data_IF_257633843938
#
_entry.id   IF_257633843938
#
_cell.length_a   1.000
_cell.length_b   1.000
_cell.length_c   1.000
_cell.angle_alpha   90.00
_cell.angle_beta   90.00
_cell.angle_gamma   90.00
#
_symmetry.space_group_name_H-M   'P 1'
#
loop_
_entity.id
_entity.type
_entity.pdbx_description
1 polymer ?
#
# COMPACT_ATOMS: atom_id res chain seq x y z
N UNK A 1 4.52 -9.65 -15.97
CA UNK A 1 3.48 -9.48 -15.08
C UNK A 1 2.68 -10.54 -15.43
N UNK A 2 2.08 -10.93 -14.04
CA UNK A 2 0.61 -11.86 -13.98
C UNK A 2 -0.58 -11.39 -14.48
N UNK A 3 -1.39 -10.96 -15.39
CA UNK A 3 -2.47 -10.86 -15.88
C UNK A 3 -3.58 -11.66 -15.10
N UNK A 4 -3.92 -11.27 -13.67
CA UNK A 4 -4.14 -11.72 -12.41
C UNK A 4 -5.69 -11.98 -12.92
N UNK A 5 -6.77 -10.92 -13.41
CA UNK A 5 -8.14 -10.98 -13.95
C UNK A 5 -8.33 -11.81 -15.28
N UNK A 6 -7.32 -12.08 -16.45
CA UNK A 6 -7.45 -13.00 -16.87
C UNK A 6 -7.25 -14.60 -16.73
N UNK A 7 -5.91 -14.41 -15.58
CA UNK A 7 -6.20 -15.96 -15.17
C UNK A 7 -7.41 -16.46 -14.05
N UNK A 8 -8.07 -14.87 -13.39
CA UNK A 8 -8.97 -15.67 -12.72
C UNK A 8 -10.22 -15.86 -13.28
N UNK A 9 -10.63 -15.33 -14.27
CA UNK A 9 -11.64 -15.36 -15.29
C UNK A 9 -11.25 -17.17 -16.27
N UNK A 10 -10.36 -17.41 -16.58
CA UNK A 10 -9.46 -18.87 -17.02
C UNK A 10 -10.25 -19.83 -15.81
N UNK A 11 -10.51 -19.57 -14.70
CA UNK A 11 -10.35 -20.35 -13.53
C UNK A 11 -12.29 -20.31 -13.34
N UNK A 12 -13.14 -19.94 -13.98
CA UNK A 12 -14.23 -19.62 -14.08
C UNK A 12 -14.67 -18.39 -12.88
N UNK A 13 -13.94 -17.76 -12.34
CA UNK A 13 -14.46 -16.67 -11.99
C UNK A 13 -14.79 -15.21 -12.67
N UNK A 14 -16.14 -14.55 -12.47
CA UNK A 14 -16.38 -13.48 -12.77
C UNK A 14 -15.53 -12.55 -12.36
N UNK A 15 -14.73 -12.12 -12.92
CA UNK A 15 -13.77 -10.92 -12.62
C UNK A 15 -14.67 -9.29 -13.03
N UNK A 16 -14.58 -8.49 -12.17
CA UNK A 16 -15.00 -6.86 -13.24
C UNK A 16 -13.94 -6.26 -14.09
N UNK A 17 -14.79 -6.43 -14.93
CA UNK A 17 -13.35 -5.44 -15.71
C UNK A 17 -12.48 -3.85 -15.14
N UNK A 18 -11.80 -3.77 -15.15
CA UNK A 18 -11.43 -2.15 -15.00
C UNK A 18 -11.26 -2.45 -13.26
N UNK A 19 -11.59 -3.24 -12.29
CA UNK A 19 -11.62 -3.71 -11.07
C UNK A 19 -10.28 -4.43 -10.31
N UNK A 20 -9.74 -3.63 -9.83
CA UNK A 20 -8.21 -4.09 -9.50
C UNK A 20 -8.82 -4.86 -8.00
N UNK A 21 -9.73 -4.47 -7.49
CA UNK A 21 -9.61 -4.97 -5.83
C UNK A 21 -11.63 -5.03 -5.84
N UNK A 22 -12.30 -6.56 -6.07
CA UNK A 22 -13.43 -6.92 -6.11
C UNK A 22 -14.07 -7.54 -4.76
N UNK A 23 -15.34 -8.14 -4.36
CA UNK A 23 -15.78 -9.41 -3.14
C UNK A 23 -16.18 -10.29 -3.94
N UNK A 24 -16.50 -11.49 -3.65
CA UNK A 24 -16.99 -12.71 -4.11
C UNK A 24 -17.41 -13.36 -3.51
N UNK A 25 -18.56 -14.27 -3.56
CA UNK A 25 -18.63 -15.08 -2.25
C UNK A 25 -17.58 -15.90 -2.50
N UNK A 26 -17.00 -16.45 -1.07
CA UNK A 26 -16.61 -17.72 -0.86
C UNK A 26 -16.67 -18.70 -1.58
N UNK A 27 -15.43 -19.06 -1.83
CA UNK A 27 -15.79 -20.95 -2.55
C UNK A 27 -15.45 -21.92 -1.72
N UNK A 28 -14.82 -21.05 -0.28
CA UNK A 28 -14.20 -22.36 0.60
C UNK A 28 -15.28 -22.48 2.11
N UNK A 29 -16.25 -22.01 1.98
CA UNK A 29 -17.46 -22.04 2.83
C UNK A 29 -19.15 -22.02 2.32
N UNK A 30 -20.11 -21.99 2.89
CA UNK A 30 -21.26 -21.76 2.25
C UNK A 30 -21.16 -20.45 2.22
N UNK A 31 -21.19 -19.65 1.41
CA UNK A 31 -21.06 -18.25 1.75
C UNK A 31 -22.28 -16.78 0.87
N UNK A 32 -23.74 -16.33 1.92
CA UNK A 32 -24.89 -16.33 1.30
C UNK A 32 -24.42 -14.80 1.05
N UNK A 33 -22.92 -14.01 1.35
CA UNK A 33 -22.94 -12.70 1.17
C UNK A 33 -21.24 -12.82 0.66
N UNK A 34 -21.17 -11.66 -0.16
CA UNK A 34 -19.98 -11.71 -0.64
C UNK A 34 -18.20 -11.52 0.40
N UNK A 35 -17.75 -12.31 0.94
CA UNK A 35 -16.88 -12.90 2.01
C UNK A 35 -14.94 -12.70 1.64
N UNK A 36 -15.31 -13.16 0.38
CA UNK A 36 -14.03 -13.45 -0.19
C UNK A 36 -13.22 -11.77 -1.25
N UNK A 37 -12.60 -11.08 -0.48
CA UNK A 37 -12.06 -9.99 -1.40
C UNK A 37 -10.82 -10.44 -2.25
N UNK A 38 -10.56 -10.29 -3.16
CA UNK A 38 -9.41 -10.59 -4.24
C UNK A 38 -9.00 -9.24 -4.89
N UNK A 39 -7.45 -8.79 -4.90
CA UNK A 39 -6.98 -7.87 -5.55
C UNK A 39 -6.02 -8.27 -6.61
N UNK A 40 -6.40 -8.21 -7.53
CA UNK A 40 -5.74 -8.64 -8.85
C UNK A 40 -4.12 -7.86 -9.17
N UNK A 41 -4.19 -6.30 -8.69
CA UNK A 41 -2.88 -5.63 -8.42
C UNK A 41 -1.80 -6.00 -7.73
N UNK A 42 -2.55 -6.49 -6.48
CA UNK A 42 -1.05 -6.57 -5.87
C UNK A 42 -1.33 -8.48 -5.66
N UNK A 43 -2.19 -9.17 -6.70
CA UNK A 43 -2.06 -10.85 -6.79
C UNK A 43 -2.78 -11.38 -5.21
N UNK A 44 -3.35 -11.05 -3.99
CA UNK A 44 -3.70 -11.63 -3.08
C UNK A 44 -4.97 -11.71 -3.09
N UNK A 45 -5.22 -12.19 -2.27
CA UNK A 45 -7.13 -12.54 -1.25
C UNK A 45 -6.82 -12.94 0.15
N UNK A 46 -8.18 -12.65 0.36
CA UNK A 46 -8.91 -12.46 1.78
C UNK A 46 -10.09 -13.23 1.99
N UNK A 47 -10.30 -14.69 3.02
CA UNK A 47 -12.03 -14.45 3.19
C UNK A 47 -12.15 -13.71 4.43
N UNK A 48 -12.98 -12.72 4.34
CA UNK A 48 -13.35 -12.46 6.24
C UNK A 48 -13.69 -13.30 6.85
N UNK A 49 -14.31 -14.40 6.35
CA UNK A 49 -15.24 -15.26 7.65
C UNK A 49 -14.34 -16.22 7.71
N UNK A 50 -12.37 -16.24 7.65
CA UNK A 50 -11.21 -17.34 8.32
C UNK A 50 -10.99 -18.28 7.34
N UNK A 51 -11.81 -18.71 6.33
CA UNK A 51 -10.97 -19.70 5.05
C UNK A 51 -9.67 -19.47 4.95
N UNK A 52 -9.30 -18.32 4.80
CA UNK A 52 -7.87 -18.46 4.81
C UNK A 52 -7.28 -16.76 4.04
N UNK A 53 -5.89 -16.45 3.38
CA UNK A 53 -5.45 -15.55 2.64
C UNK A 53 -4.00 -16.13 2.31
N UNK A 54 -3.91 -15.35 1.20
CA UNK A 54 -2.62 -15.39 0.90
C UNK A 54 -2.72 -14.62 -0.50
N UNK A 55 -1.46 -15.13 -1.16
CA UNK A 55 -1.15 -15.07 -2.70
C UNK A 55 -2.20 -15.38 -3.69
N UNK A 56 -2.66 -14.91 -4.71
CA UNK A 56 -3.59 -15.79 -5.68
C UNK A 56 -3.22 -16.96 -6.46
N UNK A 57 -2.42 -17.47 -6.36
CA UNK A 57 -1.37 -18.58 -6.83
C UNK A 57 -2.10 -19.54 -5.80
N UNK A 58 -1.94 -19.70 -4.19
CA UNK A 58 -2.42 -20.01 -3.59
C UNK A 58 -4.20 -20.50 -3.04
N UNK A 59 -4.84 -18.76 -3.63
CA UNK A 59 -6.22 -19.39 -4.13
C UNK A 59 -6.35 -20.33 -4.75
N UNK A 60 -5.75 -20.08 -6.17
CA UNK A 60 -6.20 -21.05 -7.44
C UNK A 60 -5.74 -22.49 -7.08
N UNK A 61 -4.74 -22.89 -6.20
CA UNK A 61 -4.36 -23.99 -5.77
C UNK A 61 -5.09 -24.49 -5.02
N UNK A 62 -5.68 -24.14 -4.48
CA UNK A 62 -7.47 -24.44 -3.49
C UNK A 62 -8.14 -24.67 -4.14
N UNK A 63 -8.19 -23.52 -5.31
CA UNK A 63 -9.85 -23.26 -5.67
C UNK A 63 -10.17 -24.40 -6.83
N UNK A 64 -8.83 -24.95 -7.21
CA UNK A 64 -8.86 -25.51 -8.59
C UNK A 64 -8.27 -27.22 -8.33
N UNK A 65 -8.15 -27.42 -7.06
CA UNK A 65 -7.37 -28.69 -5.99
C UNK A 65 -5.96 -28.91 -7.29
N UNK A 66 -5.23 -27.87 -7.51
CA UNK A 66 -3.84 -28.22 -8.18
C UNK A 66 -2.98 -28.26 -7.51
N UNK A 67 -1.81 -29.16 -7.55
CA UNK A 67 -0.38 -29.12 -7.23
C UNK A 67 0.39 -27.63 -7.68
N UNK A 68 1.58 -27.25 -7.01
CA UNK A 68 1.89 -26.42 -7.27
C UNK A 68 2.46 -25.88 -8.85
N UNK A 69 2.93 -26.92 -9.15
CA UNK A 69 3.73 -26.89 -10.41
C UNK A 69 2.52 -26.97 -11.68
N UNK A 70 1.28 -27.44 -11.35
CA UNK A 70 0.22 -27.45 -11.70
C UNK A 70 -0.33 -25.45 -12.29
N UNK A 71 -0.41 -25.47 -11.11
CA UNK A 71 -0.82 -23.76 -10.67
C UNK A 71 0.04 -22.85 -11.41
N UNK A 72 1.41 -23.07 -11.62
CA UNK A 72 2.23 -22.50 -12.64
C UNK A 72 2.03 -22.74 -13.92
N UNK A 73 2.10 -24.30 -14.29
CA UNK A 73 1.55 -24.04 -15.58
C UNK A 73 0.51 -23.66 -16.23
N UNK A 74 -0.99 -23.66 -15.00
CA UNK A 74 -2.04 -22.48 -15.44
C UNK A 74 -1.95 -21.07 -15.54
N UNK A 75 -0.99 -20.64 -14.95
CA UNK A 75 -0.80 -18.85 -15.13
C UNK A 75 0.12 -19.42 -16.22
N UNK A 76 1.06 -20.09 -16.47
CA UNK A 76 2.34 -19.18 -17.62
C UNK A 76 1.60 -19.63 -19.08
N UNK A 77 0.62 -20.39 -19.17
CA UNK A 77 -0.36 -20.02 -20.68
C UNK A 77 -1.25 -18.42 -20.71
N UNK A 78 -0.58 -17.82 -19.43
CA UNK A 78 -1.08 -16.08 -19.80
C UNK A 78 -0.11 -15.11 -19.30
N UNK A 79 1.11 -15.80 -19.55
CA UNK A 79 2.21 -14.51 -19.61
C UNK A 79 1.79 -13.91 -20.87
N UNK A 80 1.73 -13.06 -20.53
CA UNK A 80 0.85 -11.59 -21.78
C UNK A 80 2.79 -11.65 -22.42
N UNK A 81 2.57 -11.92 -24.07
CA UNK A 81 4.20 -11.53 -24.64
C UNK A 81 3.60 -10.34 -24.75
N UNK A 82 4.33 -9.17 -23.68
CA UNK A 82 4.68 -8.31 -23.97
C UNK A 82 4.88 -7.65 -25.23
N UNK A 83 4.38 -7.22 -26.00
CA UNK A 83 3.99 -6.77 -27.42
C UNK A 83 4.58 -5.48 -27.04
N UNK A 84 5.88 -5.14 -27.53
CA UNK A 84 6.93 -4.10 -26.73
C UNK A 84 6.33 -2.54 -27.66
N UNK A 85 5.30 -2.95 -28.69
CA UNK A 85 4.85 -1.92 -28.95
C UNK A 85 4.01 -0.94 -28.48
N UNK A 86 3.32 -1.41 -27.72
CA UNK A 86 2.90 -0.57 -26.38
C UNK A 86 3.72 0.77 -25.69
N UNK A 87 5.19 0.47 -25.71
CA UNK A 87 5.95 1.27 -24.95
C UNK A 87 5.80 2.36 -26.17
N UNK A 88 5.17 2.60 -26.96
CA UNK A 88 4.99 3.99 -27.46
C UNK A 88 4.72 5.37 -26.53
N UNK A 89 5.22 6.02 -26.09
CA UNK A 89 5.11 7.25 -25.90
C UNK A 89 3.94 8.17 -25.11
N UNK A 90 2.61 7.29 -24.98
CA UNK A 90 1.37 7.74 -24.68
C UNK A 90 2.61 7.82 -22.27
N UNK A 91 2.32 9.36 -22.10
CA UNK A 91 2.67 10.07 -20.86
C UNK A 91 1.41 9.45 -20.20
N UNK A 92 1.55 8.59 -19.36
CA UNK A 92 0.53 8.01 -18.64
C UNK A 92 -0.56 9.25 -18.20
N UNK A 93 -1.37 9.48 -18.48
CA UNK A 93 -2.70 10.53 -18.58
C UNK A 93 -3.05 10.72 -17.08
N UNK A 94 -2.90 11.84 -16.59
CA UNK A 94 -3.06 11.87 -15.12
C UNK A 94 -4.60 12.20 -14.48
N UNK A 95 -5.13 10.70 -15.16
CA UNK A 95 -6.64 10.36 -14.72
C UNK A 95 -6.76 11.03 -13.51
N UNK A 96 -7.10 12.07 -13.01
CA UNK A 96 -7.55 12.97 -12.26
C UNK A 96 -8.68 12.34 -10.77
N UNK A 97 -8.00 11.55 -9.99
CA UNK A 97 -8.96 10.85 -8.99
C UNK A 97 -10.07 11.57 -9.12
N UNK A 98 -11.35 10.39 -8.54
CA UNK A 98 -12.20 11.70 -8.17
C UNK A 98 -12.46 11.88 -6.76
N UNK A 99 -12.90 13.29 -6.95
CA UNK A 99 -12.72 13.88 -5.11
C UNK A 99 -14.35 13.30 -4.19
N UNK A 100 -13.76 12.76 -2.75
CA UNK A 100 -15.40 11.75 -2.14
C UNK A 100 -15.06 12.48 -0.86
N UNK A 101 -16.34 12.77 0.09
CA UNK A 101 -16.16 12.85 1.09
C UNK A 101 -15.55 12.43 1.98
N UNK A 102 -15.22 12.58 3.38
CA UNK A 102 -14.27 11.97 4.11
C UNK A 102 -15.54 11.68 5.52
N UNK A 103 -15.90 10.78 5.98
CA UNK A 103 -17.29 10.63 6.60
C UNK A 103 -17.00 10.67 8.00
N UNK A 104 -15.91 10.80 8.60
CA UNK A 104 -15.60 10.27 9.93
C UNK A 104 -15.58 11.93 10.54
N UNK A 105 -16.05 11.94 12.16
CA UNK A 105 -15.61 13.10 12.86
C UNK A 105 -14.22 12.86 13.20
N UNK A 106 -13.46 14.27 12.82
CA UNK A 106 -12.20 14.46 12.95
C UNK A 106 -11.99 15.42 14.72
N UNK A 107 -13.22 15.60 15.50
CA UNK A 107 -12.80 16.12 16.57
C UNK A 107 -12.38 15.27 17.59
N UNK A 108 -12.34 14.04 16.96
CA UNK A 108 -12.33 12.69 18.10
C UNK A 108 -11.10 12.04 17.53
N UNK A 109 -10.51 11.09 18.37
CA UNK A 109 -9.56 10.18 18.00
C UNK A 109 -9.60 9.04 18.39
N UNK A 110 -9.21 7.73 18.16
CA UNK A 110 -9.28 6.36 19.01
C UNK A 110 -8.20 6.83 20.52
N UNK A 111 -8.47 6.67 21.89
CA UNK A 111 -7.37 7.02 22.75
C UNK A 111 -5.98 5.27 22.48
N UNK A 112 -6.58 4.44 21.72
CA UNK A 112 -5.54 3.21 21.89
C UNK A 112 -4.08 3.81 20.75
N UNK A 113 -4.69 5.41 20.23
CA UNK A 113 -3.42 6.36 19.15
C UNK A 113 -2.46 6.69 20.02
N UNK A 114 -2.51 7.25 21.41
CA UNK A 114 -1.83 7.63 22.19
C UNK A 114 -0.50 6.47 22.89
N UNK A 115 -1.13 4.80 22.72
CA UNK A 115 0.01 4.26 23.28
C UNK A 115 0.68 3.98 22.19
N UNK A 116 0.82 4.45 21.19
CA UNK A 116 1.55 4.07 20.03
C UNK A 116 2.36 5.68 19.70
N UNK A 117 2.14 6.40 21.13
CA UNK A 117 2.93 8.17 21.03
C UNK A 117 2.56 8.93 20.26
N UNK A 118 1.74 8.86 19.08
CA UNK A 118 1.12 9.79 18.33
C UNK A 118 0.89 11.24 18.66
N UNK A 119 0.87 12.57 18.65
CA UNK A 119 0.62 13.77 19.10
C UNK A 119 -0.70 14.14 18.62
N UNK A 120 -1.63 14.95 19.45
CA UNK A 120 -2.89 15.48 19.18
C UNK A 120 -2.35 16.48 17.90
N UNK A 121 -1.05 16.92 17.78
CA UNK A 121 -0.25 18.01 16.49
C UNK A 121 -0.43 17.82 15.24
N UNK A 122 -0.06 15.41 15.52
CA UNK A 122 -0.01 15.31 14.39
C UNK A 122 -1.37 14.70 13.88
N UNK A 123 -1.89 14.01 14.69
CA UNK A 123 -3.10 13.51 14.42
C UNK A 123 -4.47 14.76 13.93
N UNK A 124 -3.81 15.60 13.94
CA UNK A 124 -4.72 17.16 13.74
C UNK A 124 -3.89 17.40 12.33
N UNK A 125 -3.02 17.63 11.92
CA UNK A 125 -2.16 17.90 10.74
C UNK A 125 -2.56 16.89 9.64
N UNK A 126 -2.92 15.56 10.30
CA UNK A 126 -3.24 14.34 9.18
C UNK A 126 -4.72 14.37 9.07
N UNK A 127 -5.80 15.15 9.91
CA UNK A 127 -6.92 14.95 10.00
C UNK A 127 -7.37 13.84 10.15
N UNK A 128 -6.50 13.25 10.95
CA UNK A 128 -6.85 11.44 12.08
C UNK A 128 -8.97 12.27 12.36
N UNK A 129 -9.59 11.24 12.22
CA UNK A 129 -10.71 10.81 12.80
C UNK A 129 -11.16 9.95 13.58
N UNK A 130 -11.96 8.99 13.79
CA UNK A 130 -12.23 7.90 14.78
C UNK A 130 -14.02 7.59 14.19
N UNK A 131 -13.93 6.26 13.70
CA UNK A 131 -15.11 5.50 13.79
C UNK A 131 -16.04 4.88 14.31
N UNK A 132 -17.30 4.58 14.24
CA UNK A 132 -18.04 3.93 15.35
C UNK A 132 -17.21 2.57 15.85
N UNK A 133 -16.69 1.80 15.31
CA UNK A 133 -15.84 0.93 15.26
C UNK A 133 -14.45 1.02 16.18
N UNK A 134 -14.19 2.37 16.71
CA UNK A 134 -13.21 2.57 17.45
C UNK A 134 -11.62 2.44 16.49
N UNK A 135 -12.25 3.02 15.13
CA UNK A 135 -10.89 2.67 14.51
C UNK A 135 -10.01 3.78 14.06
N UNK A 136 -9.02 4.54 13.97
CA UNK A 136 -8.53 5.76 13.46
C UNK A 136 -8.82 5.79 11.78
N UNK A 137 -9.42 6.88 11.53
CA UNK A 137 -9.77 7.05 10.05
C UNK A 137 -9.09 8.36 9.59
N UNK A 138 -8.22 8.30 8.31
CA UNK A 138 -7.41 9.40 8.00
C UNK A 138 -8.45 9.63 6.38
N UNK A 139 -8.30 10.48 5.55
CA UNK A 139 -8.21 10.94 4.20
C UNK A 139 -7.17 10.86 3.93
N UNK A 140 -7.30 10.03 2.30
CA UNK A 140 -6.01 10.03 1.61
C UNK A 140 -6.40 10.69 0.37
N UNK A 141 -5.27 11.84 -0.14
CA UNK A 141 -5.45 13.01 -0.68
C UNK A 141 -4.59 12.66 -1.57
N UNK A 142 -4.54 13.16 -2.98
CA UNK A 142 -3.84 13.39 -4.15
C UNK A 142 -2.90 14.30 -4.00
N UNK A 143 -1.79 14.52 -4.81
CA UNK A 143 -1.26 16.09 -4.77
C UNK A 143 -1.55 17.20 -4.88
N UNK A 144 -2.70 17.25 -5.34
CA UNK A 144 -3.39 18.53 -5.28
C UNK A 144 -4.36 18.96 -4.38
N UNK A 145 -4.42 18.33 -2.71
CA UNK A 145 -4.82 18.02 -1.17
C UNK A 145 -6.09 17.69 -1.35
N UNK A 146 -6.61 17.21 -2.68
CA UNK A 146 -8.33 16.87 -2.44
C UNK A 146 -8.42 15.42 -1.73
N UNK A 147 -8.91 15.53 -1.34
CA UNK A 147 -9.74 14.14 -0.70
C UNK A 147 -10.09 13.26 -1.66
N UNK A 148 -9.03 11.76 -2.32
CA UNK A 148 -9.48 11.34 -3.05
C UNK A 148 -9.96 9.24 -2.54
N UNK A 149 -10.23 9.75 -1.33
CA UNK A 149 -10.53 8.60 -0.39
C UNK A 149 -10.00 8.53 0.85
N UNK A 150 -10.12 7.45 1.69
CA UNK A 150 -10.00 7.52 2.55
C UNK A 150 -9.74 5.96 3.41
N UNK A 151 -8.99 6.09 4.23
CA UNK A 151 -8.14 4.54 5.24
C UNK A 151 -8.70 4.34 6.75
N UNK A 152 -9.06 3.25 7.11
CA UNK A 152 -9.26 2.87 8.80
C UNK A 152 -8.13 2.13 8.89
N UNK A 153 -7.47 2.70 10.49
CA UNK A 153 -6.64 1.62 10.76
C UNK A 153 -7.32 0.78 11.71
N UNK A 154 -7.76 -0.24 12.33
CA UNK A 154 -8.17 -1.01 12.96
C UNK A 154 -7.51 -1.22 14.21
N UNK A 155 -7.59 -1.26 15.57
CA UNK A 155 -6.60 -1.47 16.69
C UNK A 155 -6.15 -2.76 16.57
N UNK A 156 -7.51 -3.72 16.60
CA UNK A 156 -7.10 -5.02 16.33
C UNK A 156 -7.96 -5.94 15.46
N UNK A 157 -7.37 -6.92 14.46
CA UNK A 157 -7.79 -7.88 13.79
C UNK A 157 -7.45 -7.55 12.55
N UNK A 158 -7.76 -8.76 10.91
CA UNK A 158 -7.23 -8.06 10.21
C UNK A 158 -8.56 -7.82 9.07
N UNK A 159 -7.98 -7.45 8.05
CA UNK A 159 -7.16 -6.62 7.44
C UNK A 159 -6.56 -5.50 8.61
N UNK A 160 -5.59 -5.37 9.09
CA UNK A 160 -5.30 -4.00 10.02
C UNK A 160 -6.03 -2.56 9.11
N UNK A 161 -5.75 -2.48 7.95
CA UNK A 161 -6.08 -1.23 7.34
C UNK A 161 -7.69 -2.00 6.02
N UNK A 162 -8.77 -0.63 6.47
CA UNK A 162 -9.40 -0.59 5.58
C UNK A 162 -9.67 0.37 4.77
N UNK A 163 -9.99 0.45 3.45
CA UNK A 163 -9.74 1.50 2.24
C UNK A 163 -11.52 1.55 1.62
N UNK A 164 -11.71 3.00 1.40
CA UNK A 164 -12.93 3.24 0.66
C UNK A 164 -12.44 2.37 -0.87
N UNK A 165 -13.94 1.80 -1.25
CA UNK A 165 -14.01 1.05 -2.32
C UNK A 165 -13.03 1.76 -3.60
N UNK A 166 -13.14 3.09 -4.10
CA UNK A 166 -12.90 3.63 -5.35
C UNK A 166 -11.40 4.28 -4.76
N UNK A 167 -10.57 4.12 -3.70
CA UNK A 167 -9.79 4.25 -3.84
C UNK A 167 -8.45 3.38 -4.16
N UNK A 168 -7.21 4.33 -5.65
CA UNK A 168 -6.51 3.64 -6.65
C UNK A 168 -5.12 4.16 -5.79
N UNK A 169 -4.99 3.16 -4.58
CA UNK A 169 -3.63 2.97 -4.13
C UNK A 169 -2.36 3.09 -4.77
N UNK A 170 -2.47 2.65 -5.80
CA UNK A 170 -1.60 2.46 -6.66
C UNK A 170 -1.00 3.96 -7.87
N UNK A 171 -2.08 4.75 -7.57
CA UNK A 171 -1.81 6.05 -8.29
C UNK A 171 -1.59 7.69 -7.26
N UNK A 172 -1.17 7.75 -5.88
CA UNK A 172 -0.74 7.76 -5.47
C UNK A 172 0.11 7.53 -4.30
N UNK A 173 0.45 9.12 -3.74
CA UNK A 173 1.48 9.16 -2.64
C UNK A 173 0.64 9.71 -0.98
N UNK A 174 0.62 8.65 -0.03
CA UNK A 174 -0.39 9.32 1.19
C UNK A 174 0.29 10.13 1.57
N UNK A 175 0.28 11.30 1.79
CA UNK A 175 0.91 12.28 2.53
C UNK A 175 1.58 13.18 1.61
N UNK A 176 1.50 12.39 0.28
CA UNK A 176 2.69 13.61 -0.76
C UNK A 176 2.00 15.41 -1.06
N UNK A 177 1.02 15.55 -0.76
CA UNK A 177 0.12 17.08 -0.15
C UNK A 177 0.86 17.81 0.76
N UNK A 178 1.64 17.00 1.87
CA UNK A 178 2.50 17.47 2.74
C UNK A 178 3.82 17.55 2.38
N UNK A 179 4.40 17.56 1.26
CA UNK A 179 5.97 17.65 1.01
C UNK A 179 5.98 19.26 0.55
N UNK A 180 6.81 19.87 1.35
CA UNK A 180 7.37 20.71 0.59
C UNK A 180 8.91 20.95 0.86
N UNK A 181 9.45 21.15 -0.58
CA UNK A 181 10.73 21.45 -0.93
C UNK A 181 11.62 21.01 0.69
N UNK A 182 11.65 19.25 0.21
CA UNK A 182 12.62 18.83 1.35
C UNK A 182 13.42 18.11 0.59
N UNK A 183 14.98 18.32 0.62
CA UNK A 183 15.86 17.76 0.35
C UNK A 183 16.63 16.35 0.06
N UNK A 184 15.24 15.41 1.14
CA UNK A 184 15.08 14.40 0.73
C UNK A 184 13.84 13.62 1.39
N UNK A 185 13.03 12.73 0.83
CA UNK A 185 11.81 12.12 1.33
C UNK A 185 11.78 10.80 1.85
N UNK A 186 11.32 10.23 3.25
CA UNK A 186 11.37 8.86 3.09
C UNK A 186 9.85 8.03 2.63
N UNK A 187 9.86 6.95 1.98
CA UNK A 187 8.92 6.46 1.84
C UNK A 187 8.71 5.22 2.80
N UNK A 188 7.30 4.92 3.06
CA UNK A 188 7.17 3.77 3.91
C UNK A 188 6.09 2.75 3.33
N UNK A 189 5.76 1.90 3.66
CA UNK A 189 4.60 0.68 3.34
C UNK A 189 3.22 1.55 3.71
N UNK A 190 2.72 1.84 5.13
CA UNK A 190 1.99 2.15 6.32
C UNK A 190 1.88 3.36 6.06
N UNK A 191 0.63 4.02 6.34
CA UNK A 191 0.33 5.58 6.54
C UNK A 191 1.30 5.37 8.19
N UNK A 192 0.80 5.03 9.09
CA UNK A 192 1.20 5.17 10.33
C UNK A 192 2.41 5.22 10.50
N UNK A 193 3.31 4.70 9.59
CA UNK A 193 5.02 4.81 9.41
C UNK A 193 5.24 5.90 9.32
N UNK A 194 4.80 6.41 7.80
CA UNK A 194 4.50 8.10 7.43
C UNK A 194 4.31 9.08 8.72
N UNK A 195 3.44 8.96 8.79
CA UNK A 195 2.88 9.68 10.09
C UNK A 195 3.78 9.95 10.93
N UNK A 196 4.00 8.95 11.58
CA UNK A 196 5.63 8.56 13.10
C UNK A 196 6.88 9.60 12.13
N UNK A 197 7.23 9.33 10.99
CA UNK A 197 8.35 9.94 10.62
C UNK A 197 7.90 11.35 10.21
N UNK A 198 7.23 11.74 10.05
CA UNK A 198 6.72 13.12 9.99
C UNK A 198 5.82 14.13 11.30
N UNK A 199 5.74 13.40 12.23
CA UNK A 199 5.84 13.77 13.55
C UNK A 199 7.45 14.25 13.98
N UNK A 200 8.42 13.02 13.83
CA UNK A 200 9.75 13.57 14.15
C UNK A 200 10.37 14.38 13.25
N UNK A 201 9.82 15.29 12.43
CA UNK A 201 10.49 15.87 11.88
C UNK A 201 11.15 15.60 10.20
N UNK A 202 10.66 14.30 9.64
CA UNK A 202 11.29 13.63 8.87
C UNK A 202 9.94 13.48 7.47
N UNK A 203 10.70 14.57 6.39
CA UNK A 203 9.40 14.46 5.32
C UNK A 203 8.85 12.91 4.82
N UNK A 204 7.67 12.78 4.64
CA UNK A 204 7.57 11.20 4.41
C UNK A 204 6.32 10.67 4.02
N UNK A 205 6.40 9.83 3.31
CA UNK A 205 5.03 9.39 2.31
C UNK A 205 4.49 8.19 2.51
N UNK A 206 3.43 7.59 2.32
CA UNK A 206 3.26 5.73 2.69
C UNK A 206 2.94 5.38 0.86
N UNK A 207 2.85 4.29 0.62
CA UNK A 207 2.66 3.55 -0.68
C UNK A 207 1.09 3.25 -0.39
N UNK A 208 0.87 2.79 0.52
CA UNK A 208 -0.46 2.06 1.11
C UNK A 208 -0.63 0.60 0.62
N UNK A 209 0.64 0.22 0.66
CA UNK A 209 0.92 -1.43 0.38
C UNK A 209 2.27 -1.58 0.46
N UNK A 210 2.48 -3.10 -0.04
CA UNK A 210 3.99 -3.46 0.01
C UNK A 210 4.62 -2.97 -1.30
N UNK A 211 4.05 -2.63 -2.34
CA UNK A 211 4.54 -2.75 -3.73
C UNK A 211 4.68 -1.24 -3.76
N UNK A 212 5.56 -0.42 -4.59
CA UNK A 212 5.68 0.51 -5.10
C UNK A 212 5.17 0.69 -6.86
N UNK A 213 4.08 0.98 -7.47
CA UNK A 213 4.09 0.97 -8.98
C UNK A 213 4.61 2.22 -9.22
N UNK A 214 4.63 2.06 -10.70
CA UNK A 214 5.41 3.02 -11.68
C UNK A 214 4.77 4.54 -11.49
N UNK A 215 3.50 4.84 -11.39
CA UNK A 215 2.97 5.88 -10.91
C UNK A 215 3.53 7.13 -9.87
N UNK A 216 3.56 5.69 -8.54
CA UNK A 216 4.43 6.50 -7.40
C UNK A 216 5.88 6.55 -7.46
N UNK A 217 6.55 6.09 -8.20
CA UNK A 217 7.99 6.42 -8.63
C UNK A 217 7.85 7.58 -9.58
N UNK A 218 7.04 7.62 -10.30
CA UNK A 218 7.36 9.15 -10.89
C UNK A 218 6.83 10.56 -10.15
N UNK A 219 5.83 9.97 -9.40
CA UNK A 219 5.49 10.93 -8.42
C UNK A 219 6.38 11.41 -7.35
N UNK A 220 7.13 10.54 -6.80
CA UNK A 220 8.59 10.97 -6.46
C UNK A 220 9.33 11.75 -6.88
N UNK A 221 9.53 11.63 -8.06
CA UNK A 221 10.53 12.28 -9.55
C UNK A 221 10.24 13.68 -9.38
N UNK A 222 8.57 13.51 -9.61
CA UNK A 222 8.29 14.94 -9.62
C UNK A 222 8.34 16.40 -8.51
N UNK A 223 8.57 15.56 -6.80
CA UNK A 223 9.04 16.47 -6.05
C UNK A 223 10.44 17.12 -5.91
N UNK A 224 10.88 16.73 -6.67
CA UNK A 224 12.12 17.71 -7.23
C UNK A 224 12.89 17.09 -5.82
N UNK A 225 12.80 16.34 -5.08
CA UNK A 225 13.56 16.06 -3.96
C UNK A 225 15.08 15.34 -4.54
N UNK A 226 16.79 15.69 -3.60
CA UNK A 226 17.54 15.24 -3.58
C UNK A 226 17.57 13.90 -3.53
N UNK A 227 16.69 13.36 -3.01
CA UNK A 227 17.14 11.70 -2.86
C UNK A 227 15.84 11.01 -1.97
N UNK A 228 15.39 9.61 -2.12
CA UNK A 228 14.23 9.04 -2.22
C UNK A 228 15.00 8.08 -1.32
N UNK A 229 14.56 8.00 0.41
CA UNK A 229 14.86 7.17 1.46
C UNK A 229 13.81 5.78 1.06
N UNK A 230 13.90 4.54 0.95
CA UNK A 230 12.74 3.58 1.32
C UNK A 230 13.16 2.93 2.59
N UNK A 231 12.11 2.74 3.23
CA UNK A 231 12.23 2.66 4.73
C UNK A 231 10.98 1.34 4.78
N UNK A 232 11.05 0.30 4.49
CA UNK A 232 9.95 -0.68 4.40
C UNK A 232 10.35 -1.61 5.62
N UNK A 233 9.05 -2.60 5.79
CA UNK A 233 8.83 -3.40 7.19
C UNK A 233 10.20 -4.23 6.79
N UNK A 234 10.90 -4.67 8.75
CA UNK A 234 11.62 -5.66 8.16
C UNK A 234 11.23 -7.70 8.45
N UNK A 235 10.30 -7.30 7.09
CA UNK A 235 9.85 -8.75 7.34
C UNK A 235 10.10 -8.95 5.96
N UNK A 236 9.80 -10.65 5.67
CA UNK A 236 9.79 -10.87 3.69
C UNK A 236 9.64 -10.23 2.70
N UNK A 237 8.36 -9.76 2.88
CA UNK A 237 7.57 -8.99 2.26
C UNK A 237 7.88 -7.43 2.22
N UNK A 238 8.66 -7.45 2.95
CA UNK A 238 8.94 -5.51 3.14
C UNK A 238 10.48 -5.67 2.22
N UNK A 239 11.23 -6.92 2.52
CA UNK A 239 12.49 -7.13 1.90
C UNK A 239 12.14 -7.29 0.06
N UNK A 240 11.25 -7.83 0.23
CA UNK A 240 10.60 -7.97 -1.46
C UNK A 240 10.59 -6.79 -2.28
N UNK A 241 9.58 -5.77 -1.40
CA UNK A 241 9.08 -5.15 -1.69
C UNK A 241 10.47 -4.01 -2.00
N UNK A 242 11.20 -3.42 -1.11
CA UNK A 242 12.13 -3.16 -1.07
C UNK A 242 13.10 -3.22 -2.78
N UNK A 243 12.99 -4.23 -3.08
CA UNK A 243 13.93 -4.74 -4.26
C UNK A 243 13.57 -4.63 -5.28
N UNK A 244 11.88 -5.05 -5.49
CA UNK A 244 10.92 -3.88 -6.49
C UNK A 244 11.02 -3.09 -6.64
N UNK A 245 11.03 -1.85 -5.45
CA UNK A 245 11.17 -0.21 -5.22
C UNK A 245 12.33 -0.09 -6.25
N UNK A 246 12.96 -0.66 -5.65
CA UNK A 246 14.82 -0.10 -6.00
C UNK A 246 14.93 -0.21 -7.98
N UNK A 247 14.02 -1.22 -8.61
CA UNK A 247 13.87 -1.64 -9.52
C UNK A 247 12.89 -1.14 -10.26
N UNK A 248 11.89 -0.26 -9.66
CA UNK A 248 11.33 0.51 -10.69
C UNK A 248 11.20 2.56 -10.28
N UNK A 249 12.60 2.50 -9.40
CA UNK A 249 12.66 4.08 -9.01
C UNK A 249 13.64 4.33 -10.19
N UNK A 250 14.44 3.27 -10.73
CA UNK A 250 15.36 3.49 -11.73
C UNK A 250 16.68 4.27 -11.31
N UNK A 251 17.05 4.74 -12.65
CA UNK A 251 17.84 5.96 -12.51
C UNK A 251 17.51 7.33 -12.13
N UNK A 252 16.21 8.20 -12.16
CA UNK A 252 16.02 9.12 -12.11
C UNK A 252 16.07 9.81 -10.92
N UNK A 253 16.41 9.56 -9.74
CA UNK A 253 16.18 10.07 -8.92
C UNK A 253 17.65 9.52 -7.54
N UNK A 254 18.26 9.87 -7.08
CA UNK A 254 18.95 9.46 -6.21
C UNK A 254 18.45 8.76 -5.12
N UNK A 255 18.36 6.95 -5.03
CA UNK A 255 17.90 6.37 -3.97
C UNK A 255 19.12 5.30 -3.06
N UNK A 256 18.48 5.48 -1.42
CA UNK A 256 18.86 5.12 -0.29
C UNK A 256 17.93 4.30 0.04
N UNK A 257 18.36 2.98 1.09
CA UNK A 257 17.51 2.44 2.38
C UNK A 257 17.83 2.61 3.79
N UNK A 258 16.49 1.93 4.44
CA UNK A 258 17.15 1.80 5.70
C UNK A 258 16.66 0.19 6.09
N UNK A 259 17.53 -0.53 6.55
CA UNK A 259 17.11 -1.73 7.01
C UNK A 259 16.90 -1.76 8.51
N UNK A 260 15.80 -1.79 8.81
CA UNK A 260 14.98 -1.89 10.25
C UNK A 260 15.58 -2.84 11.03
N UNK A 261 16.88 -2.21 12.02
CA UNK A 261 17.32 -3.16 12.84
C UNK A 261 15.85 -3.99 14.04
N UNK A 262 16.51 -5.10 14.38
CA UNK A 262 16.02 -6.03 15.28
C UNK A 262 16.31 -5.57 16.86
N UNK A 263 14.85 -5.42 17.77
CA UNK A 263 13.98 -6.31 17.09
C UNK A 263 12.67 -4.86 16.93
N UNK A 264 12.86 -4.32 15.84
CA UNK A 264 11.90 -3.59 15.51
C UNK A 264 11.50 -4.09 14.36
N UNK A 265 10.48 -4.11 14.26
CA UNK A 265 9.36 -4.72 12.40
C UNK A 265 9.64 -3.24 11.94
N UNK A 266 9.06 -2.00 12.20
CA UNK A 266 9.14 -0.71 11.13
C UNK A 266 9.60 0.08 11.81
N UNK A 267 9.52 1.40 11.26
CA UNK A 267 9.94 2.90 12.08
C UNK A 267 9.08 3.06 12.83
N UNK A 268 7.94 2.76 12.66
CA UNK A 268 6.83 3.07 14.21
C UNK A 268 7.07 2.58 15.16
N UNK A 269 7.53 1.27 15.54
CA UNK A 269 8.40 0.58 16.44
C UNK A 269 9.49 1.03 17.29
N UNK A 270 10.27 1.85 16.47
CA UNK A 270 11.18 2.52 17.18
C UNK A 270 10.87 4.19 17.42
N UNK A 271 10.66 3.64 19.41
CA UNK A 271 9.83 4.85 19.82
C UNK A 271 11.24 5.80 20.47
N UNK A 272 12.15 5.71 20.63
CA UNK A 272 12.98 6.37 21.10
C UNK A 272 13.21 7.28 19.99
N UNK A 273 13.30 8.76 19.80
CA UNK A 273 13.96 9.49 18.75
C UNK A 273 15.44 9.73 18.62
N UNK A 274 16.41 9.63 19.65
CA UNK A 274 17.72 9.40 19.55
C UNK A 274 17.96 7.78 18.81
N UNK A 275 17.38 6.77 19.01
CA UNK A 275 17.25 5.83 18.25
C UNK A 275 16.62 5.77 16.74
N UNK A 276 15.72 6.55 16.46
CA UNK A 276 15.35 6.86 15.59
C UNK A 276 16.40 7.27 14.12
N UNK A 277 16.79 8.53 15.05
CA UNK A 277 17.38 9.18 14.05
C UNK A 277 19.05 8.80 13.73
N UNK A 278 19.21 7.62 14.46
CA UNK A 278 20.82 6.74 14.57
C UNK A 278 20.56 5.71 13.25
N UNK A 279 19.27 5.19 13.68
CA UNK A 279 18.94 4.18 12.10
C UNK A 279 18.49 5.18 10.87
N UNK A 280 17.96 6.33 11.00
CA UNK A 280 17.52 7.18 9.77
C UNK A 280 18.92 7.86 9.02
N UNK A 281 20.46 7.55 9.47
CA UNK A 281 21.76 8.33 9.34
C UNK A 281 22.05 6.97 8.93
N UNK A 282 22.04 5.86 8.83
CA UNK A 282 22.58 4.44 8.43
C UNK A 282 21.90 4.28 7.38
N UNK A 283 22.57 4.60 6.45
CA UNK A 283 21.09 4.73 5.00
C UNK A 283 22.68 4.14 4.11
N UNK A 284 21.94 2.45 3.32
CA UNK A 284 22.40 1.98 2.38
C UNK A 284 21.97 2.47 0.94
N UNK A 285 23.33 2.78 0.11
CA UNK A 285 23.04 3.45 -0.95
C UNK A 285 22.88 2.52 -2.44
N UNK A 286 22.08 2.54 -3.18
CA UNK A 286 21.89 2.03 -4.55
C UNK A 286 22.47 2.82 -5.34
#
# INVERSE_FOLDING_TARGET
MIDWSAVLLKAGLNTPVGVEQFTIRCPFHADQHDSCSINTEEGVWICFRGCGQGGLKSFLRRYLSLSGKQVDSFIGDHEVIIDTSFFDDEQPELTTLPEVDFPYNTNFVPDWIFDRQFTIKTLKRWECGITGQNGLAFPVRDEFARIVGWAVRRKQGFPKYLYNHSLKKSKLLFGGHLINDAPLIYVTEGPLDAMWLDQNGYPAVALLGAYMSKVQANLLQEFSVGEVVLCFDNDEAGQIGLDKALTVLGEGVRVSYIEIPEPYKDVQDIRKCDTLDMVLKDRNYW
#
